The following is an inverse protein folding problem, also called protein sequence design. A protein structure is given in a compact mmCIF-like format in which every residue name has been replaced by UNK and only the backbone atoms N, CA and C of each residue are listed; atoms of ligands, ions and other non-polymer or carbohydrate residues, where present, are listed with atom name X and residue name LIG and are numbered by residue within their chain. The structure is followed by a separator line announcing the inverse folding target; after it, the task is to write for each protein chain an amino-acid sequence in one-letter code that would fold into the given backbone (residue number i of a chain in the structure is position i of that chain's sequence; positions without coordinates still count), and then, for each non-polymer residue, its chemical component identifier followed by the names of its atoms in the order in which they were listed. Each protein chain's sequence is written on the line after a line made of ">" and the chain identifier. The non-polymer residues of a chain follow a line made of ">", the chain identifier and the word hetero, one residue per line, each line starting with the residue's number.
data_IF_803172410180
#
_entry.id   IF_803172410180
#
_cell.length_a   1.000
_cell.length_b   1.000
_cell.length_c   1.000
_cell.angle_alpha   90.00
_cell.angle_beta   90.00
_cell.angle_gamma   90.00
#
_symmetry.space_group_name_H-M   'P 1'
#
loop_
_entity.id
_entity.type
_entity.pdbx_description
1 polymer ?
#
# COMPACT_ATOMS: atom_id res chain seq x y z
N UNK A 1 21.44 -20.07 53.28
CA UNK A 1 21.56 -20.77 51.82
C UNK A 1 20.33 -20.09 50.77
N UNK A 2 21.08 -19.46 49.91
CA UNK A 2 20.11 -18.80 48.66
C UNK A 2 19.12 -19.48 48.38
N UNK A 3 17.52 -19.93 48.31
CA UNK A 3 16.92 -20.01 47.73
C UNK A 3 16.49 -21.04 46.62
N UNK A 4 17.63 -21.41 45.75
CA UNK A 4 17.42 -22.00 44.65
C UNK A 4 16.46 -22.99 44.63
N UNK A 5 15.83 -23.31 45.16
CA UNK A 5 14.54 -24.20 45.31
C UNK A 5 13.35 -23.18 45.00
N UNK A 6 13.62 -21.98 45.61
CA UNK A 6 12.45 -20.93 45.10
C UNK A 6 12.66 -20.61 43.66
N UNK A 7 13.46 -19.93 43.47
CA UNK A 7 14.11 -19.80 42.01
C UNK A 7 13.79 -20.21 41.41
N UNK A 8 14.05 -21.68 41.33
CA UNK A 8 13.67 -22.64 40.32
C UNK A 8 12.51 -22.91 39.78
N UNK A 9 11.26 -22.75 40.94
CA UNK A 9 9.76 -22.97 40.74
C UNK A 9 9.34 -21.80 40.28
N UNK A 10 9.86 -20.32 40.70
CA UNK A 10 9.74 -19.02 39.76
C UNK A 10 9.63 -19.20 38.65
N UNK A 11 10.96 -19.88 38.23
CA UNK A 11 11.64 -20.11 36.39
C UNK A 11 10.51 -21.05 35.94
N UNK A 12 9.82 -22.09 36.60
CA UNK A 12 8.63 -22.68 35.93
C UNK A 12 6.98 -22.10 35.68
N UNK A 13 7.00 -21.61 37.00
CA UNK A 13 5.77 -20.55 37.36
C UNK A 13 5.82 -19.78 35.96
N UNK A 14 6.83 -19.30 35.33
CA UNK A 14 7.03 -18.10 34.33
C UNK A 14 7.01 -18.31 33.13
N UNK A 15 7.14 -19.86 32.92
CA UNK A 15 6.99 -20.75 31.34
C UNK A 15 5.73 -20.30 30.65
N UNK A 16 4.38 -20.65 31.35
CA UNK A 16 3.51 -20.05 30.74
C UNK A 16 3.25 -18.51 29.80
N UNK A 17 3.81 -17.69 31.05
CA UNK A 17 3.75 -16.14 30.61
C UNK A 17 4.97 -16.16 29.76
N UNK A 18 6.10 -16.48 29.44
CA UNK A 18 7.29 -16.84 28.00
C UNK A 18 6.55 -16.98 27.23
N UNK A 19 5.53 -18.36 26.82
CA UNK A 19 4.76 -18.51 25.65
C UNK A 19 3.74 -17.92 25.18
N UNK A 20 3.32 -17.21 26.10
CA UNK A 20 2.17 -15.97 25.99
C UNK A 20 2.89 -14.84 25.35
N UNK A 21 3.86 -14.47 25.51
CA UNK A 21 4.72 -13.47 25.21
C UNK A 21 5.51 -13.82 23.82
N UNK A 22 5.91 -15.16 23.79
CA UNK A 22 6.26 -16.21 22.50
C UNK A 22 5.30 -15.69 21.28
N UNK A 23 4.10 -16.11 21.81
CA UNK A 23 2.43 -16.34 20.55
C UNK A 23 2.39 -14.81 20.46
N UNK A 24 2.48 -13.71 21.38
CA UNK A 24 1.88 -12.18 21.05
C UNK A 24 3.25 -11.84 19.94
N UNK A 25 4.36 -12.18 20.20
CA UNK A 25 5.77 -12.11 19.04
C UNK A 25 5.64 -12.68 17.66
N UNK A 26 5.18 -13.95 17.97
CA UNK A 26 5.02 -14.95 16.77
C UNK A 26 3.72 -13.56 15.53
N UNK A 27 2.41 -13.19 16.31
CA UNK A 27 1.46 -13.11 15.62
C UNK A 27 1.83 -11.19 15.36
N UNK A 28 2.57 -11.10 16.23
CA UNK A 28 3.15 -9.23 15.46
C UNK A 28 3.77 -9.33 14.25
N UNK A 29 4.43 -10.21 14.60
CA UNK A 29 5.31 -10.33 13.30
C UNK A 29 4.97 -10.92 11.72
N UNK A 30 3.41 -12.25 12.41
CA UNK A 30 2.75 -12.49 11.05
C UNK A 30 1.85 -11.18 10.49
N UNK A 31 1.55 -9.92 11.05
CA UNK A 31 0.78 -8.91 11.07
C UNK A 31 1.56 -8.05 10.66
N UNK A 32 2.69 -7.70 10.28
CA UNK A 32 4.07 -7.41 9.51
C UNK A 32 4.27 -7.99 8.61
N UNK A 33 4.02 -9.22 8.18
CA UNK A 33 4.34 -9.79 7.13
C UNK A 33 2.89 -9.90 6.42
N UNK A 34 2.01 -9.94 6.80
CA UNK A 34 0.39 -9.46 5.75
C UNK A 34 0.89 -8.16 5.29
N UNK A 35 1.15 -7.35 6.11
CA UNK A 35 0.74 -6.17 5.79
C UNK A 35 2.18 -5.38 4.37
N UNK A 36 3.17 -6.34 4.76
CA UNK A 36 3.84 -6.14 3.76
C UNK A 36 4.12 -6.71 2.46
N UNK A 37 3.09 -8.16 2.34
CA UNK A 37 2.91 -8.85 1.46
C UNK A 37 1.20 -7.64 1.02
N UNK A 38 0.30 -7.09 1.53
CA UNK A 38 -0.51 -5.90 1.09
C UNK A 38 0.20 -4.82 0.36
N UNK A 39 1.08 -4.14 0.69
CA UNK A 39 1.56 -3.69 -0.07
C UNK A 39 2.46 -4.01 -1.06
N UNK A 40 3.09 -4.78 -1.20
CA UNK A 40 3.58 -5.48 -2.26
C UNK A 40 2.86 -5.49 -3.21
N UNK A 41 1.44 -5.82 -3.28
CA UNK A 41 0.50 -5.92 -3.64
C UNK A 41 0.17 -4.96 -4.53
N UNK A 42 -0.27 -3.68 -3.49
CA UNK A 42 -0.46 -2.57 -4.00
C UNK A 42 0.15 -1.94 -5.01
N UNK A 43 1.36 -2.34 -5.08
CA UNK A 43 2.87 -1.98 -5.95
C UNK A 43 2.56 -2.48 -7.35
N UNK A 44 2.25 -3.86 -7.35
CA UNK A 44 1.90 -4.55 -8.76
C UNK A 44 0.74 -4.05 -9.37
N UNK A 45 -0.26 -3.75 -8.15
CA UNK A 45 -1.32 -3.37 -8.85
C UNK A 45 -1.62 -2.06 -9.61
N UNK A 46 -0.71 -1.10 -9.20
CA UNK A 46 -0.28 0.17 -9.60
C UNK A 46 0.35 0.12 -10.79
N UNK A 47 1.39 -1.00 -10.64
CA UNK A 47 2.03 -0.59 -12.22
C UNK A 47 0.72 -1.43 -13.54
N UNK A 48 0.10 -2.24 -13.00
CA UNK A 48 -0.27 -2.94 -14.17
C UNK A 48 -1.48 -2.33 -14.27
N UNK A 49 -2.14 -0.98 -13.50
CA UNK A 49 -3.19 0.14 -13.53
C UNK A 49 -2.45 0.77 -14.79
N UNK A 50 -1.07 1.46 -14.59
CA UNK A 50 -0.27 2.18 -15.48
C UNK A 50 -0.29 1.82 -16.93
N UNK A 51 -0.26 0.30 -16.98
CA UNK A 51 -0.28 -0.10 -18.35
C UNK A 51 -1.55 -0.46 -19.19
N UNK A 52 -2.24 -0.40 -18.33
CA UNK A 52 -3.86 -0.51 -18.71
C UNK A 52 -4.29 0.55 -19.26
N UNK A 53 -3.61 1.69 -18.65
CA UNK A 53 -4.43 3.08 -19.28
C UNK A 53 -3.42 3.68 -20.57
N UNK A 54 -2.16 3.21 -20.40
CA UNK A 54 -1.35 3.14 -21.53
C UNK A 54 -2.13 2.59 -22.89
N UNK A 55 -2.44 1.42 -23.03
CA UNK A 55 -2.93 0.70 -23.67
C UNK A 55 -3.93 0.74 -24.21
N UNK A 56 -5.04 1.56 -23.30
CA UNK A 56 -6.10 2.36 -23.69
C UNK A 56 -6.14 3.44 -23.83
N UNK A 57 -4.80 4.17 -24.78
CA UNK A 57 -4.62 5.50 -24.97
C UNK A 57 -5.28 6.52 -24.01
N UNK A 58 -5.24 6.26 -22.67
CA UNK A 58 -6.01 7.31 -21.95
C UNK A 58 -5.03 8.84 -22.05
N UNK A 59 -4.09 8.55 -22.17
CA UNK A 59 -2.99 9.93 -21.70
C UNK A 59 -2.75 10.48 -23.17
N UNK A 60 -2.97 9.85 -24.22
CA UNK A 60 -3.10 10.51 -25.57
C UNK A 60 -4.29 11.60 -25.63
N UNK A 61 -5.73 10.87 -25.60
CA UNK A 61 -6.98 11.12 -25.42
C UNK A 61 -7.02 12.37 -24.41
N UNK A 62 -6.43 12.37 -23.35
CA UNK A 62 -6.40 13.79 -22.09
C UNK A 62 -5.99 14.60 -22.83
N UNK A 63 -4.49 14.20 -23.73
CA UNK A 63 -3.84 15.31 -24.06
C UNK A 63 -4.35 16.22 -25.46
N UNK A 64 -5.09 15.28 -26.53
CA UNK A 64 -5.74 15.92 -27.15
C UNK A 64 -6.86 16.93 -26.49
N UNK A 65 -7.72 16.43 -25.80
CA UNK A 65 -8.97 17.35 -25.31
C UNK A 65 -8.34 18.50 -24.47
N UNK A 66 -7.36 18.27 -23.72
CA UNK A 66 -6.98 19.36 -23.01
C UNK A 66 -6.01 20.46 -24.00
N UNK A 67 -5.45 19.96 -25.41
CA UNK A 67 -5.29 20.73 -26.34
C UNK A 67 -6.03 21.53 -27.07
N UNK A 68 -7.48 21.36 -27.05
CA UNK A 68 -8.54 21.72 -27.74
C UNK A 68 -9.15 23.18 -26.48
N UNK A 69 -8.91 22.86 -25.39
CA UNK A 69 -8.74 23.99 -24.35
C UNK A 69 -8.33 25.44 -24.76
N UNK A 70 -9.04 26.44 -24.86
CA UNK A 70 -8.48 27.98 -24.54
C UNK A 70 -7.29 28.47 -24.12
N UNK A 71 -6.03 28.80 -24.89
CA UNK A 71 -5.09 29.38 -24.44
C UNK A 71 -4.55 29.58 -22.91
N UNK A 72 -5.54 30.73 -22.63
CA UNK A 72 -5.85 31.35 -21.31
C UNK A 72 -6.20 30.43 -20.47
N UNK A 73 -6.96 29.44 -20.31
CA UNK A 73 -7.26 28.54 -19.45
C UNK A 73 -5.98 27.56 -19.43
N UNK A 74 -5.60 26.88 -20.49
CA UNK A 74 -4.75 25.82 -20.58
C UNK A 74 -3.55 26.28 -19.66
N UNK A 75 -3.14 27.79 -20.27
CA UNK A 75 -2.13 28.54 -19.26
C UNK A 75 -1.83 28.11 -17.55
N UNK A 76 -2.95 28.23 -16.85
CA UNK A 76 -3.44 28.43 -15.62
C UNK A 76 -3.56 26.83 -15.37
N UNK A 77 -4.03 26.20 -16.35
CA UNK A 77 -3.95 24.46 -15.57
C UNK A 77 -2.76 23.58 -15.37
N UNK A 78 -1.97 24.26 -16.59
CA UNK A 78 -0.58 23.88 -17.11
C UNK A 78 0.44 23.94 -15.53
N UNK A 79 0.25 25.89 -15.07
CA UNK A 79 0.61 26.13 -14.01
C UNK A 79 0.00 25.54 -12.64
N UNK A 80 -0.61 25.13 -12.53
CA UNK A 80 -1.61 24.40 -11.24
C UNK A 80 -0.85 23.13 -11.58
N UNK A 81 -0.86 22.37 -12.32
CA UNK A 81 -0.22 20.92 -12.48
C UNK A 81 -1.46 19.94 -12.47
N UNK A 82 -2.75 20.38 -12.68
CA UNK A 82 -3.87 19.78 -13.09
C UNK A 82 -3.54 18.52 -14.18
N UNK A 83 -2.99 18.84 -15.44
CA UNK A 83 -2.59 17.55 -15.91
C UNK A 83 -2.02 16.39 -15.22
N UNK A 84 -0.64 16.88 -13.79
CA UNK A 84 -0.41 15.51 -13.83
C UNK A 84 -1.00 15.41 -12.55
N UNK A 85 -1.67 15.89 -11.80
CA UNK A 85 -2.96 15.78 -10.59
C UNK A 85 -4.05 14.45 -11.39
N UNK A 86 -4.63 14.95 -12.40
CA UNK A 86 -5.09 14.48 -12.85
C UNK A 86 -4.72 13.09 -13.08
N UNK A 87 -4.41 12.83 -13.92
CA UNK A 87 -3.35 11.25 -14.31
C UNK A 87 -2.82 10.34 -13.28
N UNK A 88 -2.65 11.65 -12.28
CA UNK A 88 -2.38 10.52 -10.70
C UNK A 88 -3.84 9.67 -10.35
N UNK A 89 -4.84 10.87 -10.32
CA UNK A 89 -6.19 10.24 -9.86
C UNK A 89 -6.56 9.39 -10.49
N UNK A 90 -6.33 9.27 -11.92
CA UNK A 90 -6.83 8.03 -12.70
C UNK A 90 -6.09 6.94 -12.87
N UNK A 91 -4.77 6.91 -12.04
CA UNK A 91 -3.66 6.09 -11.85
C UNK A 91 -4.56 5.17 -10.51
N UNK A 92 -4.58 5.82 -9.50
CA UNK A 92 -5.42 5.45 -8.63
C UNK A 92 -6.45 4.85 -8.21
N UNK A 93 -7.50 5.48 -9.03
CA UNK A 93 -8.60 4.79 -9.51
C UNK A 93 -8.49 3.23 -10.13
N UNK A 94 -8.05 3.14 -11.39
CA UNK A 94 -7.47 2.34 -12.07
C UNK A 94 -6.83 1.17 -11.17
N UNK A 95 -5.79 1.63 -10.47
CA UNK A 95 -5.36 0.61 -9.13
C UNK A 95 -6.06 -0.21 -8.54
N UNK A 96 -6.97 0.96 -8.22
CA UNK A 96 -8.13 0.42 -6.98
C UNK A 96 -9.69 -0.97 -7.59
N UNK A 97 -9.47 -0.29 -8.85
CA UNK A 97 -10.06 -1.65 -9.90
C UNK A 97 -9.72 -2.86 -10.17
N UNK A 98 -8.34 -2.46 -10.16
CA UNK A 98 -7.17 -3.42 -10.47
C UNK A 98 -6.86 -4.45 -9.30
N UNK A 99 -7.29 -3.88 -8.19
CA UNK A 99 -7.05 -4.70 -6.92
C UNK A 99 -8.10 -5.30 -6.45
N UNK A 100 -9.59 -4.70 -6.90
CA UNK A 100 -10.57 -5.24 -6.86
C UNK A 100 -11.25 -6.90 -7.76
N UNK A 101 -10.12 -6.57 -8.83
CA UNK A 101 -10.17 -7.47 -9.68
C UNK A 101 -9.99 -8.96 -9.81
N UNK A 102 -8.66 -8.01 -8.97
CA UNK A 102 -7.21 -9.47 -8.31
C UNK A 102 -7.87 -10.26 -6.78
N UNK A 103 -8.80 -9.24 -6.05
CA UNK A 103 -9.17 -10.73 -5.02
C UNK A 103 -10.39 -11.49 -5.31
#
# INVERSE_FOLDING_TARGET
>A
MANVGATALGYLEGIPTFFYDFFVWLEVWWIKAKLSASLYFVKISFLVAKTLLEEIGFVTLFVELFNKLPSEIRYWFTLYKVPQGFSLYVNCATTAMVMRMSR
#
